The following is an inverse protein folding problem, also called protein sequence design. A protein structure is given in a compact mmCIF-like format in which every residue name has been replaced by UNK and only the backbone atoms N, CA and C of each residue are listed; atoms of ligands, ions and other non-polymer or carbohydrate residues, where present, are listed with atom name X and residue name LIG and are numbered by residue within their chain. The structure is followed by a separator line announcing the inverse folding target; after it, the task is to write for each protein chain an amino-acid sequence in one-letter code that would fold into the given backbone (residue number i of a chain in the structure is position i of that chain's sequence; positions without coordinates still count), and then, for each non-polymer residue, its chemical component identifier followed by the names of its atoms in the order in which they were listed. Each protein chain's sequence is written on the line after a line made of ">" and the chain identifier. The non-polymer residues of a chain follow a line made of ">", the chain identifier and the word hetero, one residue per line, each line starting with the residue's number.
data_IF_176627626440
#
_entry.id   IF_176627626440
#
_cell.length_a   1.000
_cell.length_b   1.000
_cell.length_c   1.000
_cell.angle_alpha   90.00
_cell.angle_beta   90.00
_cell.angle_gamma   90.00
#
_symmetry.space_group_name_H-M   'P 1'
#
loop_
_entity.id
_entity.type
_entity.pdbx_description
1 polymer ?
#
# COMPACT_ATOMS: atom_id res chain seq x y z
N UNK A 1 26.17 -15.13 1.58
CA UNK A 1 27.19 -14.05 1.82
C UNK A 1 27.53 -13.39 0.75
N UNK A 2 27.04 -13.20 -0.70
CA UNK A 2 27.28 -12.13 -1.69
C UNK A 2 26.24 -11.43 -2.27
N UNK A 3 24.94 -11.34 -0.62
CA UNK A 3 23.86 -10.70 -1.36
C UNK A 3 23.16 -9.94 0.26
N UNK A 4 24.00 -9.17 0.98
CA UNK A 4 23.85 -7.95 1.68
C UNK A 4 23.95 -7.01 1.11
N UNK A 5 23.24 -5.96 0.89
CA UNK A 5 23.21 -4.74 0.36
C UNK A 5 24.17 -3.41 1.03
N UNK A 6 24.16 -3.95 2.24
CA UNK A 6 25.08 -3.26 3.43
C UNK A 6 26.67 -3.71 3.22
N UNK A 7 27.10 -4.50 2.82
CA UNK A 7 28.14 -4.82 2.44
C UNK A 7 28.69 -3.66 0.76
N UNK A 8 28.40 -3.46 0.33
CA UNK A 8 28.05 -2.96 -0.70
C UNK A 8 28.36 -1.14 -0.53
N UNK A 9 27.80 -1.21 0.46
CA UNK A 9 27.60 0.20 1.16
C UNK A 9 28.79 0.57 2.56
N UNK A 10 29.70 -0.50 3.09
CA UNK A 10 30.62 -0.66 3.97
C UNK A 10 31.88 0.11 2.94
N UNK A 11 31.59 -0.80 1.96
CA UNK A 11 32.74 -1.03 0.70
C UNK A 11 32.73 0.05 -0.03
N UNK A 12 31.67 1.03 -0.18
CA UNK A 12 31.87 2.74 -0.89
C UNK A 12 32.45 3.82 0.10
N UNK A 13 31.96 3.21 1.86
CA UNK A 13 32.81 4.37 2.92
C UNK A 13 33.90 4.13 2.65
N UNK A 14 34.59 2.82 2.69
CA UNK A 14 36.39 2.71 3.08
C UNK A 14 36.81 2.84 1.90
N UNK A 15 36.16 3.05 0.63
CA UNK A 15 36.89 4.22 -0.30
C UNK A 15 36.85 5.28 -0.35
N UNK A 16 35.62 5.95 -0.26
CA UNK A 16 35.21 7.23 0.22
C UNK A 16 36.59 8.08 1.20
N UNK A 17 36.83 7.47 1.91
CA UNK A 17 37.66 7.84 3.02
C UNK A 17 39.11 7.49 2.97
N UNK A 18 39.55 6.81 2.43
CA UNK A 18 40.76 6.05 1.36
C UNK A 18 41.19 7.21 0.52
N UNK A 19 39.88 7.95 -0.73
CA UNK A 19 40.15 8.91 -1.18
C UNK A 19 40.46 10.52 -0.82
N UNK A 20 39.65 10.35 0.72
CA UNK A 20 40.00 11.86 1.49
C UNK A 20 41.10 11.84 2.30
N UNK A 21 41.60 10.41 2.62
CA UNK A 21 42.88 10.50 3.19
C UNK A 21 44.33 10.62 1.91
N UNK A 22 43.85 10.26 1.16
CA UNK A 22 44.92 10.31 -0.10
C UNK A 22 44.92 11.89 -0.80
N UNK A 23 43.89 12.61 -0.69
CA UNK A 23 43.18 14.09 -1.43
C UNK A 23 43.29 14.92 -0.02
N UNK A 24 43.49 14.26 1.23
CA UNK A 24 44.08 15.76 2.00
C UNK A 24 45.47 15.94 2.01
N UNK A 25 46.20 14.58 1.70
CA UNK A 25 48.13 14.73 1.93
C UNK A 25 48.41 15.79 0.54
N UNK A 26 48.13 15.09 -0.60
CA UNK A 26 48.19 15.99 -1.95
C UNK A 26 47.02 17.20 -2.03
N UNK A 27 47.59 18.41 -1.99
CA UNK A 27 46.15 19.55 -1.58
C UNK A 27 45.78 19.45 -3.33
N UNK A 28 44.64 19.22 -3.35
CA UNK A 28 44.08 19.14 -4.74
C UNK A 28 42.65 19.91 -4.85
N UNK A 29 42.49 20.70 -5.59
CA UNK A 29 40.92 21.21 -6.52
C UNK A 29 39.67 20.89 -5.88
N UNK A 30 38.99 21.72 -6.76
CA UNK A 30 37.35 22.33 -5.87
C UNK A 30 36.40 20.94 -5.93
N UNK A 31 37.08 19.45 -6.57
CA UNK A 31 36.42 18.75 -7.02
C UNK A 31 36.47 16.93 -5.54
N UNK A 32 37.80 17.56 -4.88
CA UNK A 32 37.89 16.92 -3.73
C UNK A 32 36.97 17.32 -2.69
N UNK A 33 36.88 18.84 -2.64
CA UNK A 33 36.05 19.29 -1.23
C UNK A 33 34.50 19.32 -1.81
N UNK A 34 34.06 18.63 -3.03
CA UNK A 34 32.63 17.98 -3.25
C UNK A 34 32.96 16.37 -2.65
N UNK A 35 33.61 15.80 -2.73
CA UNK A 35 33.02 14.34 -2.62
C UNK A 35 33.45 14.37 -0.84
N UNK A 36 34.32 15.12 -0.35
CA UNK A 36 34.59 15.23 1.52
C UNK A 36 33.02 15.88 1.98
N UNK A 37 32.31 16.70 1.31
CA UNK A 37 31.17 17.08 2.00
C UNK A 37 30.09 15.79 1.53
N UNK A 38 30.17 14.82 0.41
CA UNK A 38 29.42 13.85 0.33
C UNK A 38 29.80 12.43 1.35
N UNK A 39 31.26 12.59 1.52
CA UNK A 39 31.68 11.56 2.65
C UNK A 39 30.74 11.61 4.07
N UNK A 40 31.09 13.00 4.66
CA UNK A 40 30.15 13.30 5.59
C UNK A 40 28.63 13.05 5.57
N UNK A 41 27.83 13.57 4.49
CA UNK A 41 26.90 13.30 4.52
C UNK A 41 26.19 11.31 4.62
N UNK A 42 27.35 10.50 3.75
CA UNK A 42 27.04 9.46 3.79
C UNK A 42 27.44 8.68 5.50
N UNK A 43 28.54 9.34 6.25
CA UNK A 43 29.41 9.16 7.39
C UNK A 43 27.51 9.12 8.58
N UNK A 44 26.91 10.63 8.43
CA UNK A 44 25.92 11.07 9.31
C UNK A 44 24.68 10.08 8.76
N UNK A 45 24.31 9.69 7.36
CA UNK A 45 23.13 8.56 7.49
C UNK A 45 23.69 7.37 8.21
N UNK A 46 24.60 6.91 8.23
CA UNK A 46 25.41 5.78 9.38
C UNK A 46 25.10 5.98 10.59
N UNK A 47 25.15 6.84 11.04
CA UNK A 47 25.31 7.11 12.33
C UNK A 47 23.68 7.30 12.58
N UNK A 48 23.06 8.07 12.16
CA UNK A 48 21.56 8.23 11.54
C UNK A 48 21.02 6.73 11.97
N UNK A 49 21.17 5.58 10.92
CA UNK A 49 21.08 4.17 11.04
C UNK A 49 21.10 3.49 11.65
N UNK A 50 22.82 3.49 12.36
CA UNK A 50 23.56 3.13 13.88
C UNK A 50 22.63 3.46 14.92
N UNK A 51 21.93 4.62 14.72
CA UNK A 51 20.73 4.75 16.26
C UNK A 51 19.65 3.95 15.50
N UNK A 52 19.33 2.70 16.43
CA UNK A 52 18.50 1.64 16.69
C UNK A 52 16.81 2.18 16.57
N UNK A 53 16.83 3.29 16.38
CA UNK A 53 15.60 3.71 16.00
C UNK A 53 14.57 3.51 14.64
N UNK A 54 15.34 3.67 13.76
CA UNK A 54 16.00 3.55 12.76
C UNK A 54 15.12 1.74 11.90
N UNK A 55 16.06 1.46 12.50
CA UNK A 55 15.68 -0.48 12.72
C UNK A 55 14.68 -1.28 13.24
N UNK A 56 14.34 0.06 14.15
CA UNK A 56 12.64 -0.41 14.49
C UNK A 56 11.64 0.10 13.97
N UNK A 57 11.96 1.40 13.41
CA UNK A 57 11.14 1.42 12.23
C UNK A 57 11.05 0.89 11.11
N UNK A 58 11.80 0.30 10.92
CA UNK A 58 12.13 -0.75 9.73
C UNK A 58 11.10 -2.52 10.12
N UNK A 59 11.65 -2.44 11.19
CA UNK A 59 10.70 -3.86 11.96
C UNK A 59 9.25 -3.79 12.16
N UNK A 60 9.43 -2.90 12.24
CA UNK A 60 7.50 -2.54 12.63
C UNK A 60 7.31 -2.38 11.16
N UNK A 61 7.37 -1.06 10.29
CA UNK A 61 6.87 -0.93 8.57
C UNK A 61 7.23 -3.01 7.90
N UNK A 62 8.03 -3.83 7.99
CA UNK A 62 8.20 -5.02 7.65
C UNK A 62 7.14 -6.00 8.42
N UNK A 63 6.46 -5.46 9.85
CA UNK A 63 5.72 -6.87 9.97
C UNK A 63 4.87 -6.17 10.01
N UNK A 64 4.33 -4.90 9.56
CA UNK A 64 2.64 -3.93 8.88
C UNK A 64 2.97 -4.36 7.55
N UNK A 65 3.79 -4.75 7.05
CA UNK A 65 4.08 -5.40 5.24
C UNK A 65 3.36 -6.73 5.36
N UNK A 66 3.91 -7.82 6.55
CA UNK A 66 3.83 -9.10 6.25
C UNK A 66 2.02 -9.08 6.71
N UNK A 67 1.50 -8.08 7.88
CA UNK A 67 -0.32 -8.31 7.77
C UNK A 67 -1.21 -7.71 6.82
N UNK A 68 -0.17 -6.59 6.03
CA UNK A 68 -0.85 -6.33 4.58
C UNK A 68 -1.23 -6.87 3.52
N UNK A 69 -0.08 -7.93 3.78
CA UNK A 69 -0.39 -9.07 3.04
C UNK A 69 -1.93 -10.43 3.34
N UNK A 70 -1.63 -10.76 4.55
CA UNK A 70 -3.29 -11.44 4.78
C UNK A 70 -4.43 -10.37 5.09
N UNK A 71 -4.58 -9.28 5.38
CA UNK A 71 -5.43 -7.84 4.94
C UNK A 71 -5.90 -8.20 3.65
N UNK A 72 -5.46 -7.92 2.48
CA UNK A 72 -5.29 -8.44 1.47
C UNK A 72 -6.00 -9.63 0.90
N UNK A 73 -5.70 -10.59 1.46
CA UNK A 73 -6.54 -11.81 1.29
C UNK A 73 -7.65 -11.79 1.83
N UNK A 74 -7.94 -11.77 3.39
CA UNK A 74 -9.32 -11.29 3.59
C UNK A 74 -10.07 -10.36 2.88
N UNK A 75 -10.17 -9.24 2.60
CA UNK A 75 -10.58 -7.99 1.72
C UNK A 75 -10.88 -8.70 1.00
N UNK A 76 -10.18 -9.78 0.02
CA UNK A 76 -10.68 -10.01 -1.45
C UNK A 76 -11.81 -11.06 -1.21
N UNK A 77 -11.23 -12.32 0.14
CA UNK A 77 -12.60 -13.39 0.54
C UNK A 77 -14.07 -12.45 0.58
N UNK A 78 -13.84 -10.94 1.35
CA UNK A 78 -15.08 -9.87 1.66
C UNK A 78 -15.69 -9.56 0.34
N UNK A 79 -15.00 -9.33 -0.89
CA UNK A 79 -15.20 -8.60 -1.83
C UNK A 79 -15.66 -9.89 -2.75
N UNK A 80 -15.40 -11.00 -2.47
CA UNK A 80 -15.82 -12.62 -3.21
C UNK A 80 -17.09 -12.50 -2.93
N UNK A 81 -17.43 -12.27 -0.88
CA UNK A 81 -18.77 -13.06 -0.42
C UNK A 81 -20.06 -11.83 -0.85
N UNK A 82 -19.28 -10.45 -0.84
CA UNK A 82 -20.06 -9.74 -1.74
C UNK A 82 -20.53 -9.69 -2.89
N UNK A 83 -19.96 -9.69 -4.04
CA UNK A 83 -20.48 -10.30 -5.43
C UNK A 83 -21.48 -11.26 -4.94
N UNK A 84 -21.00 -12.22 -4.32
CA UNK A 84 -22.18 -13.35 -4.60
C UNK A 84 -23.66 -12.86 -3.86
N UNK A 85 -23.60 -12.16 -2.84
CA UNK A 85 -24.61 -11.62 -1.94
C UNK A 85 -25.27 -10.96 -2.71
N UNK A 86 -24.50 -9.62 -3.76
CA UNK A 86 -24.99 -8.53 -4.49
C UNK A 86 -26.10 -9.59 -6.14
N UNK A 87 -25.12 -10.36 -6.16
CA UNK A 87 -25.82 -11.27 -7.31
C UNK A 87 -27.20 -11.91 -7.15
N UNK A 88 -27.13 -12.61 -5.56
CA UNK A 88 -28.30 -13.53 -5.11
C UNK A 88 -29.54 -12.31 -4.81
N UNK A 89 -29.38 -10.84 -4.78
CA UNK A 89 -30.17 -9.89 -4.26
C UNK A 89 -30.69 -9.59 -5.92
N UNK A 90 -29.94 -9.64 -6.78
CA UNK A 90 -30.52 -8.56 -8.38
C UNK A 90 -31.40 -10.36 -8.96
N UNK A 91 -30.77 -11.71 -8.57
CA UNK A 91 -31.93 -12.53 -8.78
C UNK A 91 -33.05 -12.57 -8.20
N UNK A 92 -32.85 -12.66 -7.27
CA UNK A 92 -34.51 -12.44 -5.96
C UNK A 92 -35.20 -11.19 -6.72
N UNK A 93 -34.51 -10.11 -6.94
CA UNK A 93 -35.26 -8.69 -7.00
C UNK A 93 -35.72 -9.14 -8.87
N UNK A 94 -35.14 -9.28 -9.20
CA UNK A 94 -35.56 -9.51 -10.99
C UNK A 94 -36.97 -11.08 -11.06
N UNK A 95 -36.73 -12.01 -10.23
CA UNK A 95 -38.05 -12.18 -9.57
C UNK A 95 -39.49 -12.26 -9.34
N UNK A 96 -39.22 -11.15 -8.21
CA UNK A 96 -39.70 -10.55 -7.17
C UNK A 96 -40.47 -9.62 -8.12
N UNK A 97 -40.35 -8.36 -9.00
CA UNK A 97 -40.50 -7.72 -9.56
C UNK A 97 -40.60 -6.85 -10.84
N UNK A 98 -39.87 -8.23 -11.18
CA UNK A 98 -40.25 -7.97 -13.06
C UNK A 98 -41.25 -9.01 -13.53
N UNK A 99 -41.37 -10.30 -12.96
CA UNK A 99 -42.61 -10.90 -13.04
C UNK A 99 -44.28 -10.50 -12.70
N UNK A 100 -44.16 -9.97 -11.66
CA UNK A 100 -45.31 -9.21 -11.15
C UNK A 100 -45.73 -8.28 -11.52
N UNK A 101 -46.55 -8.19 -12.71
CA UNK A 101 -47.66 -6.35 -13.02
C UNK A 101 -48.14 -5.58 -11.90
N UNK A 102 -48.14 -6.84 -10.53
CA UNK A 102 -49.09 -5.89 -9.34
C UNK A 102 -48.49 -4.46 -8.84
N UNK A 103 -46.64 -4.85 -9.27
CA UNK A 103 -46.34 -3.63 -8.32
C UNK A 103 -46.16 -1.95 -9.42
N UNK A 104 -46.29 -0.78 -8.53
CA UNK A 104 -46.24 0.60 -9.24
C UNK A 104 -45.05 0.86 -10.01
N UNK A 105 -44.90 1.20 -11.26
CA UNK A 105 -43.95 1.64 -12.11
C UNK A 105 -42.87 2.27 -11.32
N UNK A 106 -43.03 3.05 -10.34
CA UNK A 106 -42.40 3.74 -9.49
C UNK A 106 -41.49 3.58 -8.48
N UNK A 107 -42.19 2.34 -8.01
CA UNK A 107 -40.89 1.83 -7.18
C UNK A 107 -40.03 0.31 -7.99
N UNK A 108 -40.74 -0.06 -8.79
CA UNK A 108 -39.53 -0.70 -9.84
C UNK A 108 -38.17 -0.23 -10.72
N UNK A 109 -39.11 1.72 -10.61
CA UNK A 109 -37.84 2.55 -11.26
C UNK A 109 -36.74 2.92 -10.08
N UNK A 110 -37.15 3.16 -8.56
CA UNK A 110 -35.94 3.49 -7.93
C UNK A 110 -35.34 2.08 -7.67
N UNK A 111 -35.71 0.85 -7.84
CA UNK A 111 -35.38 -0.58 -7.44
C UNK A 111 -33.96 -0.52 -8.35
N UNK A 112 -35.13 -0.58 -9.57
CA UNK A 112 -33.85 -0.56 -10.62
C UNK A 112 -32.72 0.54 -10.86
N UNK A 113 -33.03 1.79 -10.27
CA UNK A 113 -32.01 2.69 -10.10
C UNK A 113 -30.31 2.34 -9.06
N UNK A 114 -30.70 1.42 -8.11
CA UNK A 114 -29.89 0.89 -7.56
C UNK A 114 -29.07 -0.37 -7.52
N UNK A 115 -29.99 -0.99 -8.16
CA UNK A 115 -29.91 -3.00 -8.35
C UNK A 115 -29.81 -3.06 -10.10
N UNK A 116 -30.06 -1.85 -10.78
CA UNK A 116 -30.24 -2.32 -12.44
C UNK A 116 -29.13 -3.34 -13.03
N UNK A 117 -27.64 -2.86 -12.84
CA UNK A 117 -26.81 -3.14 -13.64
C UNK A 117 -25.66 -4.10 -12.11
N UNK A 118 -24.52 -4.55 -12.55
CA UNK A 118 -23.65 -5.26 -11.58
C UNK A 118 -23.10 -4.23 -11.03
N UNK A 119 -22.34 -3.50 -11.23
CA UNK A 119 -21.04 -2.08 -10.40
C UNK A 119 -22.02 -1.54 -9.54
N UNK A 120 -23.56 -1.53 -10.05
CA UNK A 120 -24.42 -0.66 -8.97
C UNK A 120 -25.15 -1.60 -7.51
N UNK A 121 -25.33 -2.54 -8.11
CA UNK A 121 -25.42 -3.79 -7.05
C UNK A 121 -24.60 -4.04 -6.20
N UNK A 122 -23.40 -4.22 -6.78
CA UNK A 122 -21.75 -4.05 -5.83
C UNK A 122 -22.19 -2.72 -5.02
N UNK A 123 -22.00 -1.89 -5.59
CA UNK A 123 -21.80 -0.54 -4.86
C UNK A 123 -22.92 -0.20 -3.54
N UNK A 124 -24.35 -0.60 -3.51
CA UNK A 124 -25.00 -0.57 -2.99
C UNK A 124 -25.32 -1.84 -1.57
N UNK A 125 -24.69 -2.59 -2.14
CA UNK A 125 -24.12 -4.42 -1.21
C UNK A 125 -23.11 -3.78 -0.36
N UNK A 126 -22.03 -3.26 -1.07
CA UNK A 126 -21.09 -2.78 -0.07
C UNK A 126 -21.28 -0.73 0.77
N UNK A 127 -22.24 -0.63 0.22
CA UNK A 127 -22.78 0.54 1.08
C UNK A 127 -23.26 -0.01 2.11
N UNK A 128 -24.21 -0.58 1.96
CA UNK A 128 -25.05 -1.77 2.89
C UNK A 128 -24.47 -2.47 4.29
N UNK A 129 -23.13 -2.89 3.86
CA UNK A 129 -22.22 -3.42 4.26
C UNK A 129 -21.31 -2.91 5.09
N UNK A 130 -21.28 -1.55 4.83
CA UNK A 130 -19.93 -0.92 5.82
C UNK A 130 -20.91 0.78 5.80
N UNK A 131 -21.72 1.15 5.56
CA UNK A 131 -22.71 2.32 6.40
C UNK A 131 -23.69 1.55 7.30
N UNK A 132 -23.10 1.64 8.61
CA UNK A 132 -23.45 1.64 9.89
C UNK A 132 -25.22 2.77 9.42
N UNK A 133 -26.23 1.87 8.67
CA UNK A 133 -27.03 2.58 8.63
C UNK A 133 -28.08 3.47 9.89
N UNK A 134 -27.86 4.87 10.22
CA UNK A 134 -28.91 5.52 11.16
C UNK A 134 -29.87 5.50 10.59
N UNK A 135 -31.05 4.98 11.26
CA UNK A 135 -32.26 5.30 11.05
C UNK A 135 -32.72 6.50 10.67
#
# INVERSE_FOLDING_TARGET
>A
VFRDPWNWVDMAVVLVWAVEVSGASVGLNSQFARMVRLARLVRFLKLVRAVRGFDALFLMTASLRGSLSNLGWACGLLVVCQVFMAIFLQQVLHLFYFQDDSVPEQDRREIYVYFGTFNRSLFSMFELTLANYPT
#
